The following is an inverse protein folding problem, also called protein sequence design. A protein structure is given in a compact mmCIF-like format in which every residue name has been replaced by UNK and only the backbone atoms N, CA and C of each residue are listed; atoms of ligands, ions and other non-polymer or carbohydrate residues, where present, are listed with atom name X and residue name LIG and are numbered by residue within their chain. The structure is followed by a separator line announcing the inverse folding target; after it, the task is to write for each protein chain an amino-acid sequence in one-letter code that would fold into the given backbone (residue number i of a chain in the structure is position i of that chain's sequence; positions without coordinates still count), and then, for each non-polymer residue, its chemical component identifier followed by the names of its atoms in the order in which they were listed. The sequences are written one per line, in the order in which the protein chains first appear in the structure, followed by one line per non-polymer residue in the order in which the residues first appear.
data_IF_743278378661
#
_entry.id   IF_743278378661
#
_cell.length_a   1.000
_cell.length_b   1.000
_cell.length_c   1.000
_cell.angle_alpha   90.00
_cell.angle_beta   90.00
_cell.angle_gamma   90.00
#
_symmetry.space_group_name_H-M   'P 1'
#
loop_
_entity.id
_entity.type
_entity.pdbx_description
1 polymer ?
#
# COMPACT_ATOMS: atom_id res chain seq x y z
N UNK A 1 5.45 -15.90 -1.82
CA UNK A 1 6.03 -14.95 -3.04
C UNK A 1 4.50 -14.45 -3.80
N UNK A 2 3.46 -15.85 -4.87
CA UNK A 2 3.10 -15.19 -5.65
C UNK A 2 1.58 -14.21 -5.18
N UNK A 3 1.70 -14.25 -3.66
CA UNK A 3 0.60 -13.27 -3.05
C UNK A 3 0.72 -12.50 -3.35
N UNK A 4 2.31 -11.71 -3.02
CA UNK A 4 2.88 -10.47 -2.73
C UNK A 4 3.10 -9.89 -4.40
N UNK A 5 3.20 -10.86 -5.53
CA UNK A 5 3.33 -10.52 -6.54
C UNK A 5 1.68 -9.78 -7.35
N UNK A 6 0.93 -10.93 -7.02
CA UNK A 6 -0.12 -10.37 -7.16
C UNK A 6 -0.60 -8.87 -6.54
N UNK A 7 -0.60 -8.69 -5.43
CA UNK A 7 -0.73 -7.66 -4.97
C UNK A 7 -0.42 -6.46 -5.32
N UNK A 8 1.34 -7.00 -5.65
CA UNK A 8 1.93 -5.40 -6.41
C UNK A 8 1.89 -5.15 -7.62
N UNK A 9 1.59 -6.17 -8.50
CA UNK A 9 1.43 -5.40 -9.42
C UNK A 9 -0.20 -5.00 -10.07
N UNK A 10 -1.84 -5.66 -9.42
CA UNK A 10 -2.39 -5.55 -9.93
C UNK A 10 -2.46 -4.10 -8.80
N UNK A 11 -2.70 -4.07 -7.60
CA UNK A 11 -2.48 -2.74 -6.98
C UNK A 11 -1.58 -1.47 -8.02
N UNK A 12 -0.61 -2.02 -8.55
CA UNK A 12 0.31 -0.60 -9.35
C UNK A 12 -0.81 -0.78 -10.30
N UNK A 13 -1.19 -1.32 -11.09
CA UNK A 13 -2.22 -0.97 -12.26
C UNK A 13 -3.48 -0.17 -11.49
N UNK A 14 -4.62 -0.74 -10.94
CA UNK A 14 -5.35 0.09 -10.54
C UNK A 14 -5.29 0.89 -9.76
N UNK A 15 -4.27 1.56 -9.66
CA UNK A 15 -3.94 3.27 -9.20
C UNK A 15 -3.36 3.40 -9.95
N UNK A 16 -3.51 3.34 -10.88
CA UNK A 16 -3.58 4.58 -12.44
C UNK A 16 -5.17 4.93 -12.86
N UNK A 17 -5.68 4.26 -12.64
CA UNK A 17 -6.99 4.56 -12.77
C UNK A 17 -8.39 5.26 -11.05
N UNK A 18 -7.46 4.27 -10.34
CA UNK A 18 -8.61 4.50 -9.06
C UNK A 18 -7.84 5.36 -8.07
N UNK A 19 -8.76 6.00 -7.28
CA UNK A 19 -7.40 6.20 -5.79
C UNK A 19 -7.12 5.54 -5.22
N UNK A 20 -5.95 5.68 -4.08
CA UNK A 20 -5.39 5.07 -3.52
C UNK A 20 -5.87 3.80 -2.34
N UNK A 21 -6.69 4.51 -2.04
CA UNK A 21 -7.67 3.49 -1.33
C UNK A 21 -8.02 1.90 -1.89
N UNK A 22 -7.78 2.14 -3.15
CA UNK A 22 -8.32 1.02 -3.97
C UNK A 22 -7.30 -0.06 -3.71
N UNK A 23 -6.40 -0.15 -3.37
CA UNK A 23 -5.33 -1.10 -2.63
C UNK A 23 -6.09 -1.74 -1.95
N UNK A 24 -6.28 -1.16 -0.87
CA UNK A 24 -7.23 -2.05 0.64
C UNK A 24 -8.00 -3.27 -0.57
N UNK A 25 -9.19 -2.87 -0.68
CA UNK A 25 -9.79 -3.67 -1.98
C UNK A 25 -9.24 -4.76 -2.70
N UNK A 26 -7.99 -4.49 -2.97
CA UNK A 26 -7.49 -5.34 -3.92
C UNK A 26 -6.63 -6.42 -2.75
N UNK A 27 -5.94 -5.82 -2.27
CA UNK A 27 -5.53 -6.86 -0.60
C UNK A 27 -6.50 -7.48 -0.18
N UNK A 28 -7.65 -7.46 0.08
CA UNK A 28 -8.47 -8.01 0.42
C UNK A 28 -9.13 -9.29 -0.59
N UNK A 29 -9.50 -8.79 -1.62
CA UNK A 29 -9.72 -9.76 -2.70
C UNK A 29 -8.57 -10.82 -2.71
N UNK A 30 -7.21 -10.40 -3.04
CA UNK A 30 -6.72 -10.98 -3.64
C UNK A 30 -6.14 -12.20 -2.04
N UNK A 31 -5.99 -11.47 -0.82
CA UNK A 31 -6.04 -12.55 0.31
C UNK A 31 -6.75 -13.64 0.44
N UNK A 32 -8.13 -13.17 0.10
CA UNK A 32 -9.28 -13.92 0.32
C UNK A 32 -9.22 -14.77 -0.84
N UNK A 33 -8.77 -15.20 -2.08
CA UNK A 33 -8.28 -15.93 -2.90
C UNK A 33 -7.40 -16.65 -2.79
N UNK A 34 -6.59 -16.15 -2.89
CA UNK A 34 -5.04 -16.75 -2.80
C UNK A 34 -4.67 -17.09 -0.96
N UNK A 35 -5.08 -16.53 -0.11
CA UNK A 35 -4.21 -16.42 1.21
C UNK A 35 -4.25 -17.63 1.75
N UNK A 36 -3.22 -18.26 2.41
CA UNK A 36 -2.34 -19.13 2.93
C UNK A 36 -2.60 -19.19 4.40
N UNK A 37 -2.27 -18.30 4.99
CA UNK A 37 -2.21 -18.23 6.52
C UNK A 37 -1.99 -16.80 6.83
N UNK A 38 -2.56 -16.10 7.92
CA UNK A 38 -2.64 -14.61 8.34
C UNK A 38 -1.04 -13.61 8.06
N UNK A 39 -0.63 -14.22 8.99
CA UNK A 39 1.14 -13.88 8.74
C UNK A 39 1.48 -13.21 7.14
N UNK A 40 0.91 -14.67 6.09
CA UNK A 40 1.55 -14.84 5.11
C UNK A 40 1.26 -13.38 3.82
N UNK A 41 -0.57 -13.54 4.57
CA UNK A 41 -1.02 -12.61 3.44
C UNK A 41 -1.16 -11.07 4.14
N UNK A 42 -0.70 -11.16 5.19
CA UNK A 42 -0.92 -9.75 5.99
C UNK A 42 0.59 -9.20 5.42
N UNK A 43 1.67 -9.94 5.37
CA UNK A 43 3.39 -9.60 5.14
C UNK A 43 3.19 -9.22 3.77
N UNK A 44 2.63 -10.02 2.75
CA UNK A 44 2.65 -10.23 1.35
C UNK A 44 2.17 -8.48 1.08
N UNK A 45 0.97 -8.43 1.40
CA UNK A 45 -0.11 -7.18 1.41
C UNK A 45 1.09 -5.92 2.10
N UNK A 46 1.39 -5.79 3.05
CA UNK A 46 2.26 -4.80 4.22
C UNK A 46 3.25 -4.38 2.97
N UNK A 47 4.04 -5.43 2.45
CA UNK A 47 5.15 -4.90 1.34
C UNK A 47 4.69 -4.95 0.12
N UNK A 48 3.78 -5.33 -0.46
CA UNK A 48 3.60 -4.66 -1.83
C UNK A 48 2.61 -3.38 -1.77
N UNK A 49 1.68 -3.24 -1.22
CA UNK A 49 0.95 -2.01 -1.23
C UNK A 49 1.92 -0.58 -0.58
N UNK A 50 2.58 -0.87 0.39
CA UNK A 50 4.11 0.16 0.45
C UNK A 50 4.73 0.55 -0.37
N UNK A 51 5.77 -0.62 -0.99
CA UNK A 51 6.58 -0.58 -2.17
C UNK A 51 5.90 0.26 -3.27
N UNK A 52 4.63 -0.03 -3.68
CA UNK A 52 3.41 0.35 -4.76
C UNK A 52 3.38 2.17 -4.20
N UNK A 53 3.03 2.28 -3.18
CA UNK A 53 2.82 3.69 -2.44
C UNK A 53 4.07 4.75 -2.63
N UNK A 54 5.06 3.94 -2.19
CA UNK A 54 6.34 4.55 -2.10
C UNK A 54 7.02 4.87 -3.52
N UNK A 55 7.03 3.91 -4.42
CA UNK A 55 7.40 4.64 -5.77
C UNK A 55 6.46 5.36 -6.57
N UNK A 56 4.64 5.70 -6.15
CA UNK A 56 4.32 6.32 -7.01
C UNK A 56 4.25 7.87 -6.31
N UNK A 57 4.90 7.66 -5.05
CA UNK A 57 5.22 9.07 -4.02
C UNK A 57 6.29 9.33 -4.56
N UNK A 58 7.31 8.88 -5.04
CA UNK A 58 8.73 9.48 -5.85
C UNK A 58 8.39 9.67 -7.42
N UNK A 59 7.45 9.04 -7.99
CA UNK A 59 7.10 9.74 -9.05
C UNK A 59 6.39 11.13 -9.05
N UNK A 60 5.57 11.70 -8.34
CA UNK A 60 4.50 12.73 -7.97
C UNK A 60 5.91 13.52 -7.32
N UNK A 61 6.74 13.58 -6.43
CA UNK A 61 7.96 14.29 -6.25
C UNK A 61 8.94 14.54 -7.03
N UNK A 62 8.99 13.69 -7.84
CA UNK A 62 9.87 13.89 -9.00
C UNK A 62 9.46 14.57 -10.24
N UNK A 63 8.31 14.91 -10.49
CA UNK A 63 7.46 15.78 -11.49
C UNK A 63 7.32 16.84 -10.77
N UNK A 64 7.68 17.89 -9.69
CA UNK A 64 6.99 18.61 -9.05
C UNK A 64 8.29 19.54 -8.48
N UNK A 65 9.67 19.34 -8.53
CA UNK A 65 10.45 19.58 -8.11
C UNK A 65 10.34 19.59 -6.66
N UNK A 66 9.63 18.82 -5.79
CA UNK A 66 9.23 18.61 -4.27
C UNK A 66 8.45 19.49 -3.55
N UNK A 67 7.87 20.84 -4.66
CA UNK A 67 7.67 22.20 -4.10
C UNK A 67 6.14 21.91 -3.40
N UNK A 68 5.38 20.79 -3.25
CA UNK A 68 3.86 20.30 -2.54
C UNK A 68 4.80 19.23 -1.68
N UNK A 69 5.49 17.99 -1.78
CA UNK A 69 6.06 17.54 -0.32
C UNK A 69 6.91 18.53 0.87
N UNK A 70 7.75 19.64 0.62
CA UNK A 70 7.99 20.81 0.98
C UNK A 70 6.99 21.10 2.01
N UNK A 71 5.95 21.72 1.09
CA UNK A 71 4.92 22.46 1.83
C UNK A 71 4.07 21.50 3.20
N UNK A 72 3.72 20.24 2.44
CA UNK A 72 3.25 19.03 3.46
C UNK A 72 4.00 19.21 4.82
N UNK A 73 5.51 19.08 4.24
CA UNK A 73 6.28 18.84 5.79
C UNK A 73 6.39 19.93 6.29
N UNK A 74 6.33 21.42 5.79
CA UNK A 74 6.42 22.38 6.35
C UNK A 74 4.99 22.22 7.56
N UNK A 75 3.89 21.94 6.97
CA UNK A 75 2.34 21.87 7.07
C UNK A 75 2.62 20.29 8.36
N UNK A 76 3.19 19.46 8.74
CA UNK A 76 3.04 18.62 9.38
C UNK A 76 4.53 18.78 10.04
N UNK A 77 5.48 20.09 10.26
CA UNK A 77 6.03 20.64 11.23
C UNK A 77 7.30 19.59 10.78
N UNK A 78 7.43 18.66 10.20
CA UNK A 78 8.39 17.96 9.68
C UNK A 78 10.27 18.14 9.55
N UNK A 79 11.50 17.82 10.16
CA UNK A 79 12.60 18.50 10.39
C UNK A 79 13.25 18.12 8.87
N UNK A 80 12.57 17.51 7.91
CA UNK A 80 13.12 17.22 6.62
C UNK A 80 11.88 16.53 5.64
N UNK A 81 11.39 16.81 4.48
CA UNK A 81 10.58 16.65 3.49
C UNK A 81 10.49 15.24 3.30
N UNK A 82 11.94 14.31 2.97
CA UNK A 82 12.14 13.53 3.08
C UNK A 82 11.56 12.35 3.94
N UNK A 83 10.95 12.30 5.21
CA UNK A 83 10.25 12.12 6.18
C UNK A 83 9.16 11.43 5.40
N UNK A 84 8.56 12.44 4.49
CA UNK A 84 7.16 11.97 4.22
C UNK A 84 6.81 10.78 3.43
N UNK A 85 8.48 9.58 2.59
CA UNK A 85 7.97 8.93 1.89
C UNK A 85 8.01 7.75 2.65
N UNK A 86 8.94 7.42 4.01
CA UNK A 86 8.72 6.38 5.19
C UNK A 86 7.47 6.38 5.45
N UNK A 87 7.02 7.72 6.33
CA UNK A 87 5.65 7.93 6.51
C UNK A 87 4.27 7.42 5.76
N UNK A 88 4.53 7.94 4.37
CA UNK A 88 3.54 7.73 3.29
C UNK A 88 3.95 6.10 2.91
N UNK A 89 4.72 5.45 3.05
CA UNK A 89 5.06 4.21 3.13
C UNK A 89 4.21 3.03 4.33
N UNK A 90 4.51 3.95 5.66
CA UNK A 90 3.49 3.02 6.37
C UNK A 90 2.40 3.26 6.72
N UNK A 91 1.97 4.21 6.00
CA UNK A 91 -0.02 4.21 5.99
C UNK A 91 -0.24 3.41 4.48
N UNK A 92 0.19 3.58 3.69
CA UNK A 92 -0.36 2.59 2.50
C UNK A 92 0.23 0.94 3.00
N UNK A 93 0.96 0.55 3.92
CA UNK A 93 1.39 -0.93 4.36
C UNK A 93 0.61 -0.98 4.82
N UNK A 94 0.18 -0.58 5.81
CA UNK A 94 -0.73 -0.45 6.94
C UNK A 94 -2.10 -0.64 6.79
N UNK A 95 -2.25 -0.05 5.86
CA UNK A 95 -3.87 -0.03 4.75
C UNK A 95 -3.90 -1.17 4.11
N UNK A 96 -3.16 -1.61 3.43
CA UNK A 96 -2.89 -2.78 2.91
C UNK A 96 -3.18 -4.11 3.39
N UNK A 97 -2.12 -4.51 4.85
CA UNK A 97 -2.16 -4.90 5.79
C UNK A 97 -3.68 -5.38 6.32
N UNK A 98 -4.40 -4.13 6.39
CA UNK A 98 -5.92 -4.14 6.95
C UNK A 98 -6.62 -4.95 6.01
N UNK A 99 -6.46 -4.67 4.98
CA UNK A 99 -7.43 -5.28 3.46
C UNK A 99 -7.12 -6.77 3.89
N UNK A 100 -5.94 -6.89 3.72
CA UNK A 100 -5.34 -8.41 3.60
C UNK A 100 -5.64 -9.32 4.75
N UNK A 101 -5.73 -8.91 6.42
CA UNK A 101 -6.38 -9.57 7.48
C UNK A 101 -8.32 -9.86 6.74
N UNK A 102 -8.88 -8.89 6.74
CA UNK A 102 -10.07 -9.03 6.29
C UNK A 102 -10.34 -9.76 5.42
N UNK A 103 -9.69 -9.74 4.50
CA UNK A 103 -10.24 -11.15 3.41
C UNK A 103 -9.57 -11.99 3.56
N UNK A 104 -8.32 -12.46 3.93
CA UNK A 104 -8.02 -13.58 4.77
C UNK A 104 -9.19 -13.85 5.81
N UNK A 105 -9.17 -13.72 6.71
CA UNK A 105 -10.38 -13.44 8.06
C UNK A 105 -11.92 -14.40 7.13
N UNK A 106 -12.31 -13.60 6.16
CA UNK A 106 -13.55 -13.84 5.77
C UNK A 106 -13.37 -15.14 4.93
N UNK A 107 -12.16 -15.27 4.10
CA UNK A 107 -11.66 -16.68 3.73
C UNK A 107 -12.02 -18.07 4.85
N UNK A 108 -10.82 -17.81 6.15
CA UNK A 108 -11.16 -18.97 7.01
C UNK A 108 -12.48 -18.88 7.91
N UNK A 109 -13.28 -17.97 7.91
CA UNK A 109 -14.78 -18.42 8.36
C UNK A 109 -15.28 -19.24 7.59
N UNK A 110 -15.48 -19.16 6.27
CA UNK A 110 -15.65 -20.09 5.33
C UNK A 110 -15.67 -21.77 5.45
N UNK A 111 -14.22 -21.59 5.93
CA UNK A 111 -13.62 -23.22 5.84
C UNK A 111 -13.90 -23.54 7.47
#
# INVERSE_FOLDING_TARGET
MILFLLILVISALVQLWLPWWSMLLVAALLSYLAGKSYTHAILSAFLACGIVWLGYALMISGSEGNLMTNRVAELLTLPSSWLLYPISFIFAAVTGAIGAWSGFAIKKFRQ
#
